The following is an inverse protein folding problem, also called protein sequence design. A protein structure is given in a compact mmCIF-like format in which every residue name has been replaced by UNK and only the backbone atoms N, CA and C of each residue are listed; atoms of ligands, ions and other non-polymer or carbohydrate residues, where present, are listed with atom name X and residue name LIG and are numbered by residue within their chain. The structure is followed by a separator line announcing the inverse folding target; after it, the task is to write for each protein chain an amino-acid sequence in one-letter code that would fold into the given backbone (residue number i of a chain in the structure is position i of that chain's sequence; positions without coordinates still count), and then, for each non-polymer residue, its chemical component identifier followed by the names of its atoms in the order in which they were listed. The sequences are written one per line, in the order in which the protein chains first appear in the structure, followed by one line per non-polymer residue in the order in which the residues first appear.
data_IF_229982590542
#
_entry.id   IF_229982590542
#
_cell.length_a   1.000
_cell.length_b   1.000
_cell.length_c   1.000
_cell.angle_alpha   90.00
_cell.angle_beta   90.00
_cell.angle_gamma   90.00
#
_symmetry.space_group_name_H-M   'P 1'
#
loop_
_entity.id
_entity.type
_entity.pdbx_description
1 polymer ?
#
# COMPACT_ATOMS: atom_id res chain seq x y z
N UNK A 1 8.00 -12.39 -16.14
CA UNK A 1 7.02 -13.69 -15.66
C UNK A 1 5.44 -13.26 -16.39
N UNK A 2 5.11 -14.18 -16.96
CA UNK A 2 4.01 -14.01 -17.95
C UNK A 2 2.28 -14.04 -17.22
N UNK A 3 2.79 -13.41 -15.55
CA UNK A 3 1.87 -13.24 -14.86
C UNK A 3 0.97 -11.51 -15.51
N UNK A 4 -0.34 -11.61 -15.70
CA UNK A 4 -1.06 -10.36 -15.52
C UNK A 4 -0.76 -9.79 -14.75
N UNK A 5 -0.58 -8.47 -14.62
CA UNK A 5 -0.43 -7.68 -13.63
C UNK A 5 -2.16 -7.48 -12.85
N UNK A 6 -3.40 -7.53 -13.56
CA UNK A 6 -5.00 -7.37 -12.77
C UNK A 6 -4.43 -9.23 -11.85
N UNK A 7 -4.21 -10.16 -12.61
CA UNK A 7 -4.34 -11.51 -11.31
C UNK A 7 -3.31 -11.03 -10.14
N UNK A 8 -2.33 -10.10 -10.17
CA UNK A 8 -1.64 -10.14 -8.89
C UNK A 8 -2.41 -9.24 -8.27
N UNK A 9 -3.07 -8.11 -8.73
CA UNK A 9 -3.70 -7.32 -7.87
C UNK A 9 -5.10 -8.06 -7.29
N UNK A 10 -5.19 -9.21 -8.09
CA UNK A 10 -6.50 -10.20 -7.34
C UNK A 10 -6.13 -11.05 -6.57
N UNK A 11 -5.40 -11.13 -6.56
CA UNK A 11 -4.46 -12.39 -6.15
C UNK A 11 -4.42 -11.84 -4.25
N UNK A 12 -3.83 -10.38 -4.22
CA UNK A 12 -3.95 -9.96 -2.77
C UNK A 12 -5.14 -9.27 -2.57
N UNK A 13 -6.34 -9.54 -3.07
CA UNK A 13 -7.54 -9.19 -2.06
C UNK A 13 -8.21 -10.04 -1.23
N UNK A 14 -7.94 -11.42 -1.06
CA UNK A 14 -8.18 -12.50 -0.21
C UNK A 14 -7.07 -12.10 1.50
N UNK A 15 -5.95 -11.86 0.82
CA UNK A 15 -5.10 -11.80 2.00
C UNK A 15 -5.05 -10.83 2.69
N UNK A 16 -5.40 -8.98 2.23
CA UNK A 16 -5.89 -7.93 2.41
C UNK A 16 -7.08 -7.73 3.18
N UNK A 17 -7.97 -8.50 2.97
CA UNK A 17 -9.30 -9.21 4.05
C UNK A 17 -8.89 -9.54 5.08
N UNK A 18 -8.10 -10.62 5.14
CA UNK A 18 -7.78 -11.42 6.13
C UNK A 18 -7.00 -10.59 7.12
N UNK A 19 -5.95 -10.08 6.40
CA UNK A 19 -5.28 -9.05 7.28
C UNK A 19 -6.23 -7.94 7.88
N UNK A 20 -6.95 -7.48 7.14
CA UNK A 20 -7.98 -6.56 7.66
C UNK A 20 -8.96 -7.00 8.82
N UNK A 21 -9.54 -8.12 9.17
CA UNK A 21 -10.11 -8.44 9.72
C UNK A 21 -9.01 -8.98 11.14
N UNK A 22 -7.55 -9.25 10.98
CA UNK A 22 -6.85 -10.05 11.91
C UNK A 22 -6.21 -8.24 12.88
N UNK A 23 -6.29 -7.15 12.05
CA UNK A 23 -5.86 -6.16 12.50
C UNK A 23 -7.35 -5.58 13.42
N UNK A 24 -8.52 -6.04 13.18
CA UNK A 24 -9.79 -5.35 13.70
C UNK A 24 -9.38 -6.11 14.97
N UNK A 25 -9.47 -7.21 14.90
CA UNK A 25 -9.76 -8.53 16.21
C UNK A 25 -8.38 -7.94 17.19
N UNK A 26 -7.28 -7.97 16.94
CA UNK A 26 -6.15 -7.42 17.61
C UNK A 26 -6.03 -5.62 18.51
N UNK A 27 -6.40 -5.21 17.50
CA UNK A 27 -7.25 -3.61 17.91
C UNK A 27 -8.20 -3.30 19.09
N UNK A 28 -9.15 -4.54 18.88
CA UNK A 28 -10.61 -4.99 19.53
C UNK A 28 -10.15 -4.97 21.19
N UNK A 29 -8.85 -6.10 21.15
CA UNK A 29 -8.73 -6.94 22.05
C UNK A 29 -7.52 -5.37 22.66
N UNK A 30 -6.40 -5.02 22.05
CA UNK A 30 -5.21 -4.19 22.57
C UNK A 30 -6.69 -3.12 23.30
N UNK A 31 -7.64 -2.46 22.69
CA UNK A 31 -8.25 -1.94 23.35
C UNK A 31 -9.19 -1.61 24.72
N UNK A 32 -9.37 -2.83 24.84
CA UNK A 32 -9.99 -3.59 25.84
C UNK A 32 -9.11 -3.95 27.04
N UNK A 33 -8.02 -4.38 26.90
CA UNK A 33 -6.69 -4.18 28.24
C UNK A 33 -5.80 -2.40 27.91
N UNK A 34 -5.97 -1.87 27.47
CA UNK A 34 -5.62 0.12 27.73
C UNK A 34 -6.76 0.50 28.26
N UNK A 35 -6.46 0.59 29.84
CA UNK A 35 -7.38 1.56 30.62
C UNK A 35 -7.55 3.25 29.79
N UNK A 36 -6.43 3.72 29.38
CA UNK A 36 -6.28 5.23 28.78
C UNK A 36 -6.94 5.36 27.42
N UNK A 37 -7.65 4.31 26.81
CA UNK A 37 -8.26 4.15 25.73
C UNK A 37 -10.03 4.86 26.27
N UNK A 38 -10.34 6.26 26.10
CA UNK A 38 -11.48 6.53 26.46
C UNK A 38 -12.48 6.34 25.16
N UNK A 39 -13.05 5.15 25.91
CA UNK A 39 -14.46 4.91 24.77
C UNK A 39 -15.88 5.92 25.17
N UNK A 40 -15.77 6.51 23.95
CA UNK A 40 -16.96 7.50 23.90
C UNK A 40 -18.63 6.67 23.82
N UNK A 41 -19.37 7.52 24.97
CA UNK A 41 -20.30 6.57 25.12
C UNK A 41 -21.43 7.15 23.55
N UNK A 42 -22.52 6.54 23.51
CA UNK A 42 -22.86 6.91 22.48
C UNK A 42 -23.79 8.22 22.45
N UNK A 43 -24.14 8.88 23.18
CA UNK A 43 -24.44 10.11 23.52
C UNK A 43 -23.14 11.31 22.88
N UNK A 44 -22.39 10.93 23.72
CA UNK A 44 -20.61 11.81 23.55
C UNK A 44 -20.33 11.50 22.29
N UNK A 45 -20.58 10.69 21.35
CA UNK A 45 -20.60 10.03 20.09
C UNK A 45 -21.28 11.02 18.71
N UNK A 46 -22.65 10.89 19.55
CA UNK A 46 -23.61 11.71 18.80
C UNK A 46 -23.41 13.43 19.11
N UNK A 47 -22.79 13.92 19.79
CA UNK A 47 -22.49 15.03 20.45
C UNK A 47 -21.11 15.93 19.24
N UNK A 48 -20.01 14.71 19.70
CA UNK A 48 -18.80 15.29 18.83
C UNK A 48 -19.55 14.76 17.32
N UNK A 49 -19.63 14.22 16.88
CA UNK A 49 -19.88 14.24 15.37
C UNK A 49 -21.07 15.49 15.10
N UNK A 50 -21.73 15.83 15.98
CA UNK A 50 -22.68 17.11 15.59
C UNK A 50 -21.74 18.30 15.77
N UNK A 51 -20.53 18.54 16.55
CA UNK A 51 -19.28 19.71 16.64
C UNK A 51 -18.53 19.26 15.61
N UNK A 52 -18.44 18.50 15.09
CA UNK A 52 -17.38 18.37 13.73
C UNK A 52 -18.11 18.79 12.92
N UNK A 53 -19.50 18.43 12.61
CA UNK A 53 -20.50 18.53 11.38
C UNK A 53 -20.47 20.12 11.61
N UNK A 54 -20.44 21.14 12.42
CA UNK A 54 -20.87 21.83 12.57
C UNK A 54 -19.28 23.10 12.59
N UNK A 55 -18.28 22.90 12.50
CA UNK A 55 -17.03 23.07 12.75
C UNK A 55 -17.26 23.06 10.80
N UNK A 56 -17.15 22.03 10.41
CA UNK A 56 -16.70 21.21 8.81
C UNK A 56 -17.95 22.41 7.77
N UNK A 57 -19.02 22.81 8.02
CA UNK A 57 -19.71 23.50 7.93
C UNK A 57 -19.29 24.64 8.11
N UNK A 58 -18.63 25.61 9.19
CA UNK A 58 -18.46 27.02 9.40
C UNK A 58 -16.75 27.03 8.70
N UNK A 59 -15.80 25.93 8.19
CA UNK A 59 -14.97 26.13 7.84
C UNK A 59 -14.74 26.42 6.53
N UNK A 60 -16.19 25.76 5.71
CA UNK A 60 -16.84 25.51 4.49
C UNK A 60 -15.54 24.26 3.83
N UNK A 61 -15.80 23.60 4.68
CA UNK A 61 -14.80 21.94 4.32
C UNK A 61 -15.58 20.74 3.36
N UNK A 62 -15.84 21.00 2.51
CA UNK A 62 -16.62 20.18 1.42
C UNK A 62 -16.47 18.38 1.93
N UNK A 63 -16.99 17.58 1.91
CA UNK A 63 -17.22 16.51 2.82
C UNK A 63 -16.03 15.46 1.96
N UNK A 64 -15.61 14.12 2.23
CA UNK A 64 -14.46 13.42 2.35
C UNK A 64 -15.12 12.51 0.61
N UNK A 65 -16.46 12.85 0.20
CA UNK A 65 -17.00 12.13 -1.44
C UNK A 65 -15.84 12.42 -2.21
N UNK A 66 -15.36 13.35 -2.25
CA UNK A 66 -14.14 13.73 -3.41
C UNK A 66 -13.33 12.86 -3.64
N UNK A 67 -12.88 12.59 -2.46
CA UNK A 67 -11.26 11.85 -1.56
C UNK A 67 -11.78 10.84 -1.68
N UNK A 68 -12.97 10.40 -1.29
CA UNK A 68 -12.91 8.41 -1.53
C UNK A 68 -13.56 8.25 -3.18
N UNK A 69 -13.70 9.05 -3.71
CA UNK A 69 -14.21 8.43 -5.10
C UNK A 69 -13.04 8.43 -5.71
N UNK A 70 -11.57 9.05 -5.48
CA UNK A 70 -10.37 8.98 -6.20
C UNK A 70 -9.97 7.25 -5.82
N UNK A 71 -9.77 6.39 -5.06
CA UNK A 71 -9.92 5.37 -4.26
C UNK A 71 -10.75 4.31 -5.61
N UNK A 72 -12.09 4.86 -5.74
CA UNK A 72 -13.04 3.89 -6.03
C UNK A 72 -12.69 4.02 -7.91
N UNK A 73 -12.44 5.04 -8.30
CA UNK A 73 -11.96 4.90 -9.83
C UNK A 73 -10.77 4.44 -10.18
N UNK A 74 -9.61 4.40 -9.48
CA UNK A 74 -8.61 3.88 -9.48
C UNK A 74 -8.98 2.54 -10.00
N UNK A 75 -9.10 1.63 -8.60
CA UNK A 75 -9.08 0.60 -8.15
C UNK A 75 -10.32 0.02 -8.99
N UNK A 76 -11.69 0.13 -9.19
CA UNK A 76 -12.23 0.09 -9.84
C UNK A 76 -12.25 0.02 -11.67
N UNK A 77 -11.37 0.71 -12.40
CA UNK A 77 -11.21 1.05 -13.05
C UNK A 77 -9.81 -0.52 -13.59
N UNK A 78 -9.14 -0.42 -12.20
CA UNK A 78 -8.03 -1.55 -12.74
C UNK A 78 -8.66 -3.08 -12.46
N UNK A 79 -9.11 -3.42 -11.42
CA UNK A 79 -9.97 -4.41 -11.33
C UNK A 79 -10.90 -5.08 -12.32
N UNK A 80 -11.55 -3.56 -12.86
CA UNK A 80 -12.93 -3.70 -14.15
C UNK A 80 -11.56 -4.61 -15.78
N UNK A 81 -10.52 -3.68 -15.46
CA UNK A 81 -9.64 -4.43 -16.65
C UNK A 81 -9.61 -3.64 -17.51
N UNK A 82 -9.83 -2.17 -17.08
CA UNK A 82 -10.67 -0.88 -18.46
C UNK A 82 -9.09 -0.35 -18.18
N UNK A 83 -8.20 -0.19 -17.32
CA UNK A 83 -6.95 0.78 -17.42
C UNK A 83 -5.96 -0.34 -16.70
N UNK A 84 -5.10 -0.24 -17.60
CA UNK A 84 -3.36 -0.72 -16.74
C UNK A 84 -3.37 0.35 -15.58
N UNK A 85 -2.55 0.24 -14.41
CA UNK A 85 -2.38 0.64 -13.16
C UNK A 85 -1.29 2.45 -13.51
N UNK A 86 -0.62 1.83 -15.01
CA UNK A 86 0.33 3.21 -15.11
C UNK A 86 -0.80 3.85 -16.30
N UNK A 87 -1.88 3.63 -16.48
CA UNK A 87 -2.97 5.22 -17.12
C UNK A 87 -4.30 5.12 -15.60
N UNK A 88 -4.20 4.48 -14.94
CA UNK A 88 -5.11 4.72 -13.56
C UNK A 88 -4.43 5.82 -12.68
N UNK A 89 -2.82 6.24 -12.65
CA UNK A 89 -2.23 6.96 -11.95
C UNK A 89 -2.05 7.81 -12.46
N UNK A 90 -1.96 7.88 -13.94
CA UNK A 90 -2.20 9.40 -14.66
C UNK A 90 -3.98 9.61 -14.37
N UNK A 91 -4.83 9.00 -14.72
CA UNK A 91 -5.99 9.40 -14.59
C UNK A 91 -6.32 9.93 -13.02
N UNK A 92 -5.74 9.16 -12.16
CA UNK A 92 -5.57 9.68 -10.14
C UNK A 92 -5.20 11.69 -10.81
N UNK A 93 -3.99 11.59 -11.17
CA UNK A 93 -3.54 13.15 -11.30
C UNK A 93 -3.84 14.14 -11.67
N UNK A 94 -5.08 13.45 -13.23
CA UNK A 94 -6.23 14.78 -14.14
C UNK A 94 -7.30 14.98 -12.69
N UNK A 95 -7.63 13.69 -12.07
CA UNK A 95 -8.71 13.52 -11.25
C UNK A 95 -8.59 14.64 -9.75
N UNK A 96 -6.81 14.51 -9.42
CA UNK A 96 -6.95 15.31 -8.03
C UNK A 96 -6.44 16.96 -7.84
N UNK A 97 -5.90 17.02 -8.75
CA UNK A 97 -5.99 18.78 -9.76
C UNK A 97 -6.81 19.15 -9.14
N UNK A 98 -8.38 19.35 -10.39
CA UNK A 98 -9.49 19.64 -10.15
C UNK A 98 -10.21 19.86 -9.12
N UNK A 99 -9.95 18.15 -8.31
CA UNK A 99 -10.87 18.53 -7.02
C UNK A 99 -9.81 19.54 -5.68
N UNK A 100 -8.90 19.43 -6.03
CA UNK A 100 -7.74 19.78 -4.90
C UNK A 100 -7.85 21.68 -5.06
N UNK A 101 -8.25 21.95 -5.95
CA UNK A 101 -8.27 23.25 -6.89
C UNK A 101 -9.72 24.00 -6.77
N UNK A 102 -10.65 23.45 -7.32
CA UNK A 102 -11.80 23.51 -7.04
C UNK A 102 -13.27 23.23 -5.83
N UNK A 103 -12.58 21.81 -5.26
CA UNK A 103 -13.70 21.17 -4.34
C UNK A 103 -12.84 21.85 -3.38
N UNK A 104 -11.78 21.37 -3.15
CA UNK A 104 -10.97 21.48 -1.66
C UNK A 104 -10.98 23.08 -1.52
N UNK A 105 -10.06 23.65 -2.47
CA UNK A 105 -9.51 25.25 -2.70
C UNK A 105 -8.38 24.77 -1.80
N UNK A 106 -7.46 24.12 -1.82
CA UNK A 106 -6.55 23.99 -0.54
C UNK A 106 -5.20 23.63 -1.26
N UNK A 107 -5.50 23.97 -2.79
CA UNK A 107 -4.27 23.39 -3.74
C UNK A 107 -3.72 24.89 -3.91
N UNK A 108 -2.86 25.69 -3.26
CA UNK A 108 -2.33 26.73 -3.99
C UNK A 108 -0.91 26.84 -4.69
N UNK A 109 0.02 27.40 -5.13
CA UNK A 109 1.28 27.05 -6.13
C UNK A 109 2.21 26.61 -5.66
N UNK A 110 2.06 27.20 -4.16
CA UNK A 110 3.39 26.10 -2.81
C UNK A 110 3.22 25.19 -2.66
N UNK A 111 2.18 24.83 -2.36
CA UNK A 111 1.32 23.44 -2.41
C UNK A 111 1.79 22.20 -3.14
N UNK A 112 1.40 23.18 -4.82
CA UNK A 112 1.77 22.59 -6.10
C UNK A 112 3.18 22.18 -6.45
N UNK A 113 4.31 22.79 -6.15
CA UNK A 113 5.72 23.32 -6.21
C UNK A 113 6.07 22.08 -4.71
N UNK A 114 5.28 21.69 -3.87
CA UNK A 114 6.17 21.42 -2.85
C UNK A 114 6.08 19.77 -2.99
N UNK A 115 4.75 19.89 -3.54
CA UNK A 115 4.12 18.16 -4.49
C UNK A 115 4.78 17.56 -5.33
N UNK A 116 5.08 18.34 -5.92
CA UNK A 116 5.82 17.68 -7.77
C UNK A 116 7.68 17.53 -7.45
N UNK A 117 7.85 18.32 -6.08
CA UNK A 117 9.26 18.36 -5.55
C UNK A 117 9.76 16.99 -4.94
N UNK A 118 8.60 16.83 -3.76
CA UNK A 118 8.55 15.33 -3.16
C UNK A 118 8.31 14.26 -4.66
N UNK A 119 7.27 14.35 -5.42
CA UNK A 119 7.27 13.71 -5.69
C UNK A 119 8.43 13.16 -6.93
N UNK A 120 8.86 13.97 -7.16
CA UNK A 120 10.26 14.27 -8.41
C UNK A 120 11.44 13.15 -7.04
N UNK A 121 12.18 13.85 -6.14
CA UNK A 121 13.00 13.11 -5.36
C UNK A 121 12.27 12.09 -4.94
N UNK A 122 10.80 11.33 -4.77
CA UNK A 122 10.73 10.11 -4.71
C UNK A 122 10.73 9.49 -5.46
N UNK A 123 10.20 9.96 -6.76
CA UNK A 123 10.71 8.94 -8.18
C UNK A 123 12.38 8.92 -8.89
N UNK A 124 12.85 9.86 -7.86
CA UNK A 124 14.53 9.84 -8.47
C UNK A 124 15.42 9.00 -7.31
N UNK A 125 14.71 8.94 -5.60
CA UNK A 125 15.19 7.75 -4.79
C UNK A 125 14.88 6.21 -5.42
N UNK A 126 13.49 6.11 -5.74
CA UNK A 126 12.96 4.64 -6.46
C UNK A 126 13.53 3.81 -7.96
N UNK A 127 14.15 5.09 -8.53
CA UNK A 127 15.44 4.22 -9.66
C UNK A 127 16.15 4.33 -9.39
N UNK A 128 17.16 5.19 -8.69
CA UNK A 128 18.00 4.86 -8.20
C UNK A 128 18.53 3.30 -7.26
N UNK A 129 17.54 3.22 -6.86
CA UNK A 129 17.12 1.68 -5.99
C UNK A 129 17.24 0.69 -7.03
N UNK A 130 15.96 1.05 -8.06
CA UNK A 130 15.85 -0.34 -9.37
C UNK A 130 16.93 -0.61 -9.46
N UNK A 131 18.10 0.32 -10.25
CA UNK A 131 18.97 0.01 -10.97
C UNK A 131 19.97 -0.70 -10.15
N UNK A 132 20.51 -0.28 -8.86
CA UNK A 132 21.18 -0.50 -7.80
C UNK A 132 20.88 -2.39 -7.47
N UNK A 133 19.43 -2.55 -7.58
CA UNK A 133 19.03 -3.61 -7.65
C UNK A 133 19.00 -5.01 -8.62
N UNK A 134 18.95 -4.00 -9.68
CA UNK A 134 18.79 -4.78 -11.14
C UNK A 134 20.69 -5.29 -11.06
N UNK A 135 21.97 -4.29 -10.74
CA UNK A 135 23.28 -4.74 -10.72
C UNK A 135 23.51 -5.91 -9.59
N UNK A 136 22.80 -5.82 -8.52
CA UNK A 136 22.95 -6.80 -7.14
C UNK A 136 21.89 -8.00 -8.03
N UNK A 137 20.91 -8.19 -8.50
CA UNK A 137 20.05 -9.19 -9.13
C UNK A 137 20.97 -10.16 -10.10
N UNK A 138 21.87 -9.69 -10.65
CA UNK A 138 22.89 -10.01 -11.95
C UNK A 138 23.99 -10.87 -11.35
N UNK A 139 24.23 -10.20 -10.21
CA UNK A 139 25.45 -11.03 -9.45
C UNK A 139 24.92 -12.15 -9.15
N UNK A 140 24.02 -12.61 -8.52
CA UNK A 140 22.70 -12.91 -7.77
C UNK A 140 22.54 -14.48 -8.67
N UNK A 141 22.11 -13.93 -9.92
CA UNK A 141 21.80 -15.17 -10.97
C UNK A 141 23.27 -15.55 -11.38
N UNK A 142 24.45 -14.87 -11.42
CA UNK A 142 25.91 -15.44 -12.33
C UNK A 142 26.21 -16.47 -11.03
N UNK A 143 26.22 -16.16 -9.68
CA UNK A 143 26.37 -16.93 -8.71
C UNK A 143 25.39 -18.62 -8.00
N UNK A 144 24.52 -18.25 -9.35
CA UNK A 144 23.80 -19.57 -8.97
C UNK A 144 22.95 -18.89 -7.42
N UNK A 145 22.95 -18.16 -6.82
CA UNK A 145 21.95 -18.21 -5.77
C UNK A 145 20.84 -18.66 -5.52
N UNK A 146 19.53 -18.33 -6.68
CA UNK A 146 18.22 -18.97 -6.69
C UNK A 146 18.89 -20.28 -6.48
N UNK A 147 20.03 -21.17 -7.54
CA UNK A 147 19.80 -22.27 -7.39
C UNK A 147 20.37 -23.08 -6.10
N UNK A 148 21.34 -22.25 -5.43
CA UNK A 148 21.76 -22.48 -4.31
C UNK A 148 20.58 -23.17 -2.89
N UNK A 149 19.80 -21.74 -2.81
CA UNK A 149 18.42 -21.46 -1.85
C UNK A 149 17.62 -22.56 -2.26
N UNK A 150 17.31 -22.71 -3.41
CA UNK A 150 16.02 -24.21 -3.87
C UNK A 150 16.87 -25.12 -3.55
N UNK A 151 18.02 -25.36 -3.39
CA UNK A 151 18.75 -26.86 -3.19
C UNK A 151 19.24 -26.85 -1.69
N UNK A 152 19.00 -25.80 -1.05
CA UNK A 152 18.87 -25.51 0.58
C UNK A 152 17.65 -25.98 0.88
N UNK A 153 16.59 -25.51 0.22
CA UNK A 153 14.75 -25.67 1.21
C UNK A 153 14.77 -27.46 0.82
N UNK A 154 15.00 -27.48 -0.55
CA UNK A 154 14.42 -29.10 -0.63
C UNK A 154 14.83 -29.85 -0.34
N UNK A 155 16.98 -29.64 0.40
CA UNK A 155 17.23 -30.74 1.05
C UNK A 155 16.67 -30.65 2.75
N UNK A 156 15.86 -29.83 3.00
CA UNK A 156 15.35 -29.96 4.68
C UNK A 156 13.70 -30.19 4.22
N UNK A 157 13.17 -30.19 2.95
CA UNK A 157 11.88 -30.78 3.03
C UNK A 157 11.38 -31.06 1.24
N UNK A 158 10.68 -32.40 0.78
CA UNK A 158 10.33 -32.36 -0.79
C UNK A 158 8.57 -31.65 -0.33
N UNK A 159 8.08 -31.15 0.50
CA UNK A 159 6.92 -31.39 0.31
C UNK A 159 6.62 -30.01 0.66
N UNK A 160 5.85 -29.14 -0.66
CA UNK A 160 5.76 -28.10 -1.35
C UNK A 160 5.51 -27.10 -0.06
N UNK A 161 4.23 -27.80 0.79
CA UNK A 161 3.57 -26.82 1.59
C UNK A 161 4.54 -26.17 2.92
N UNK A 162 5.75 -27.43 3.14
CA UNK A 162 6.91 -26.94 4.62
C UNK A 162 7.99 -25.85 3.46
N UNK A 163 7.87 -26.03 2.24
CA UNK A 163 8.72 -24.89 1.39
C UNK A 163 8.17 -23.50 1.38
N UNK A 164 6.83 -23.44 1.05
CA UNK A 164 5.98 -22.43 1.02
C UNK A 164 5.79 -21.92 2.52
N UNK A 165 5.87 -22.33 3.44
CA UNK A 165 6.11 -22.20 5.12
C UNK A 165 7.36 -21.05 5.42
N UNK A 166 8.19 -21.93 4.76
CA UNK A 166 9.68 -21.19 5.40
C UNK A 166 9.82 -20.02 4.21
N UNK A 167 8.98 -20.04 3.01
CA UNK A 167 9.62 -19.10 2.19
C UNK A 167 8.92 -17.66 2.86
N UNK A 168 7.27 -18.26 3.47
CA UNK A 168 6.41 -16.91 4.15
C UNK A 168 7.32 -16.54 5.45
N UNK A 169 7.91 -17.28 5.88
CA UNK A 169 8.84 -17.21 6.99
C UNK A 169 9.59 -15.79 6.87
N UNK A 170 10.54 -16.11 5.69
CA UNK A 170 11.34 -15.57 5.19
C UNK A 170 11.42 -14.36 4.78
N UNK A 171 9.99 -14.18 4.29
CA UNK A 171 9.23 -13.06 3.53
C UNK A 171 8.93 -12.67 5.02
N UNK A 172 8.33 -12.77 5.97
CA UNK A 172 8.23 -12.04 7.12
C UNK A 172 9.08 -11.48 7.96
N UNK A 173 10.32 -12.05 7.94
CA UNK A 173 11.35 -11.19 8.60
C UNK A 173 12.07 -10.14 7.36
N UNK A 174 12.44 -10.17 6.12
CA UNK A 174 12.40 -9.31 5.38
C UNK A 174 11.51 -7.85 5.25
N UNK A 175 10.59 -8.31 5.16
CA UNK A 175 9.40 -7.12 5.58
C UNK A 175 9.39 -6.37 6.85
N UNK A 176 9.58 -6.95 7.77
CA UNK A 176 9.98 -6.61 9.20
C UNK A 176 11.27 -5.57 9.40
N UNK A 177 12.50 -5.87 8.37
CA UNK A 177 13.74 -5.28 8.35
C UNK A 177 13.76 -3.98 7.22
N UNK A 178 13.01 -3.99 6.59
CA UNK A 178 12.92 -3.35 4.57
C UNK A 178 11.94 -2.40 4.68
N UNK A 179 11.52 -1.78 3.48
CA UNK A 179 10.38 -1.04 3.42
C UNK A 179 9.79 -2.22 2.22
N UNK A 180 8.47 -1.80 1.67
CA UNK A 180 7.75 -2.68 0.88
C UNK A 180 8.66 -3.11 -0.68
N UNK A 181 9.05 -1.48 -1.24
CA UNK A 181 9.41 -1.65 -2.36
C UNK A 181 10.84 -2.45 -2.40
N UNK A 182 11.99 -2.13 -1.36
CA UNK A 182 13.26 -2.87 -1.63
C UNK A 182 13.15 -3.80 -1.20
N UNK A 183 12.04 -4.83 -0.26
CA UNK A 183 11.53 -6.07 0.15
C UNK A 183 11.51 -6.92 -1.15
N UNK A 184 10.22 -5.86 -1.95
CA UNK A 184 10.22 -6.92 -3.29
C UNK A 184 10.92 -7.14 -4.48
N UNK A 185 11.48 -5.96 -4.35
CA UNK A 185 13.13 -5.48 -5.36
C UNK A 185 14.21 -6.56 -4.92
N UNK A 186 14.35 -6.88 -3.71
CA UNK A 186 15.92 -7.97 -3.39
C UNK A 186 15.20 -9.08 -3.36
N UNK A 187 14.00 -9.40 -3.02
CA UNK A 187 13.88 -11.01 -2.78
C UNK A 187 13.06 -11.32 -4.43
N UNK A 188 12.35 -10.46 -5.71
CA UNK A 188 11.81 -11.06 -6.37
C UNK A 188 12.97 -12.14 -7.57
N UNK A 189 14.26 -11.59 -7.17
CA UNK A 189 15.26 -12.65 -7.91
C UNK A 189 15.78 -13.50 -7.63
N UNK A 190 15.05 -13.97 -6.26
CA UNK A 190 15.53 -15.00 -5.44
C UNK A 190 14.56 -16.11 -5.62
#
# INVERSE_FOLDING_TARGET
SNTSVLACFLATAIPGVVLAVLLSVVTYWMIRKNPDVVVYTRQQLKEKNRLEKEERKKNHEHGAFAAILMPVIILGSIYGGILTPTEAAAISVAYALPVGLFVYKKLDKQTMKNAYTQAAVTTGVIMLMMITVQMLSRLYIQEKLPQMILSGLTSISANKNVILLMVNIFMIILGMLMDDASGVLLATPI
#
